data_IF_113607300804
#
_entry.id   IF_113607300804
#
_cell.length_a   1.000
_cell.length_b   1.000
_cell.length_c   1.000
_cell.angle_alpha   90.00
_cell.angle_beta   90.00
_cell.angle_gamma   90.00
#
_symmetry.space_group_name_H-M   'P 1'
#
loop_
_entity.id
_entity.type
_entity.pdbx_description
1 polymer ?
#
# COMPACT_ATOMS: atom_id res chain seq x y z
N UNK A 1 59.08 -7.85 -18.26
CA UNK A 1 58.22 -6.63 -17.61
C UNK A 1 56.97 -7.46 -16.99
N UNK A 2 56.92 -8.04 -15.68
CA UNK A 2 56.23 -8.34 -15.45
C UNK A 2 54.78 -7.84 -14.94
N UNK A 3 53.55 -7.82 -15.36
CA UNK A 3 52.44 -6.71 -15.63
C UNK A 3 51.55 -7.15 -14.13
N UNK A 4 51.35 -6.55 -13.18
CA UNK A 4 50.38 -7.04 -11.99
C UNK A 4 48.85 -6.22 -12.29
N UNK A 5 47.85 -7.32 -12.80
CA UNK A 5 47.05 -6.52 -12.37
C UNK A 5 46.23 -6.54 -11.27
N UNK A 6 45.97 -5.52 -10.61
CA UNK A 6 45.12 -5.21 -9.88
C UNK A 6 43.47 -5.10 -9.89
N UNK A 7 43.03 -6.18 -9.41
CA UNK A 7 41.80 -6.24 -9.62
C UNK A 7 40.71 -5.66 -8.30
N UNK A 8 39.95 -4.42 -8.45
CA UNK A 8 39.28 -4.22 -7.81
C UNK A 8 37.87 -4.66 -7.59
N UNK A 9 37.74 -5.61 -6.59
CA UNK A 9 35.73 -5.57 -6.24
C UNK A 9 34.87 -4.65 -5.46
N UNK A 10 33.85 -4.07 -6.27
CA UNK A 10 33.41 -3.28 -5.22
C UNK A 10 32.44 -4.45 -4.94
N UNK A 11 32.28 -4.21 -3.59
CA UNK A 11 31.56 -5.14 -3.04
C UNK A 11 30.43 -4.25 -2.53
N UNK A 12 29.63 -4.47 -3.40
CA UNK A 12 27.69 -3.41 -3.24
C UNK A 12 27.40 -4.59 -1.53
N UNK A 13 27.20 -3.60 -0.79
CA UNK A 13 26.45 -4.57 0.13
C UNK A 13 24.86 -4.03 0.00
N UNK A 14 24.10 -5.04 -0.46
CA UNK A 14 22.93 -4.71 -0.29
C UNK A 14 21.87 -5.74 0.93
N UNK A 15 21.82 -4.10 1.34
CA UNK A 15 20.61 -3.92 2.94
C UNK A 15 19.90 -4.78 2.93
N UNK A 16 20.02 -6.46 3.61
CA UNK A 16 18.35 -6.67 3.63
C UNK A 16 17.51 -6.09 4.37
N UNK A 17 16.40 -5.74 4.22
CA UNK A 17 15.34 -4.94 4.88
C UNK A 17 14.30 -6.36 5.57
N UNK A 18 14.51 -6.09 6.78
CA UNK A 18 14.29 -7.08 7.59
C UNK A 18 12.98 -7.75 7.20
N UNK A 19 13.04 -9.12 8.00
CA UNK A 19 11.75 -9.86 6.93
C UNK A 19 10.85 -9.64 8.14
N UNK A 20 10.14 -8.54 7.76
CA UNK A 20 8.87 -8.36 8.07
C UNK A 20 7.70 -9.66 7.69
N UNK A 21 7.67 -11.02 8.92
CA UNK A 21 7.26 -12.09 8.14
C UNK A 21 5.63 -12.38 7.85
N UNK A 22 5.71 -11.81 6.47
CA UNK A 22 4.53 -11.50 6.35
C UNK A 22 4.90 -12.17 4.47
N UNK A 23 4.65 -13.36 4.23
CA UNK A 23 4.98 -13.68 2.95
C UNK A 23 3.83 -13.28 2.06
N UNK A 24 2.62 -12.25 1.83
CA UNK A 24 2.64 -11.34 0.66
C UNK A 24 2.63 -9.95 1.34
N UNK A 25 3.43 -8.99 0.76
CA UNK A 25 3.45 -7.50 0.99
C UNK A 25 2.65 -6.57 0.33
N UNK A 26 1.93 -7.03 -0.30
CA UNK A 26 0.46 -6.46 -1.06
C UNK A 26 -0.29 -7.07 -0.87
N UNK A 27 -1.52 -6.52 -0.82
CA UNK A 27 -2.97 -7.14 -1.18
C UNK A 27 -3.32 -6.34 -2.24
N UNK A 28 -3.87 -7.09 -3.68
CA UNK A 28 -4.31 -5.82 -3.94
C UNK A 28 -6.38 -6.26 -4.31
N UNK A 29 -7.14 -5.64 -3.90
CA UNK A 29 -8.53 -5.90 -4.30
C UNK A 29 -9.15 -5.00 -5.61
N UNK A 30 -9.90 -5.99 -6.25
CA UNK A 30 -11.12 -5.59 -7.40
C UNK A 30 -12.33 -5.85 -6.81
N UNK A 31 -13.26 -5.18 -7.41
CA UNK A 31 -14.53 -5.64 -7.01
C UNK A 31 -15.31 -4.14 -7.12
N UNK A 32 -16.29 -4.29 -6.27
CA UNK A 32 -17.54 -2.75 -6.29
C UNK A 32 -17.56 -2.07 -4.74
N UNK A 33 -18.47 -1.34 -4.33
CA UNK A 33 -18.54 -0.98 -3.57
C UNK A 33 -18.10 -1.07 -1.88
N UNK A 34 -18.66 -2.76 -2.36
CA UNK A 34 -17.82 -3.61 -0.70
C UNK A 34 -16.42 -3.42 -0.14
N UNK A 35 -15.97 -3.33 -1.32
CA UNK A 35 -14.23 -2.95 -1.20
C UNK A 35 -13.57 -2.03 -1.43
N UNK A 36 -14.15 -0.91 -1.91
CA UNK A 36 -13.82 0.39 -2.44
C UNK A 36 -13.91 1.30 -0.85
N UNK A 37 -12.26 1.32 -0.19
CA UNK A 37 -11.88 1.86 0.86
C UNK A 37 -11.90 3.45 0.55
N UNK A 38 -12.19 4.09 -0.75
CA UNK A 38 -11.96 5.43 -1.70
C UNK A 38 -11.89 5.80 -2.47
N UNK A 39 -11.50 4.79 -3.45
CA UNK A 39 -11.06 5.07 -4.64
C UNK A 39 -12.23 5.61 -5.36
N UNK A 40 -13.73 5.30 -5.11
CA UNK A 40 -14.65 5.75 -5.56
C UNK A 40 -14.80 7.70 -5.29
N UNK A 41 -14.69 7.76 -4.41
CA UNK A 41 -14.35 8.97 -3.38
C UNK A 41 -13.55 10.00 -3.85
N UNK A 42 -12.18 9.42 -4.11
CA UNK A 42 -11.20 10.19 -5.05
C UNK A 42 -10.95 10.26 -5.89
N UNK A 43 -12.19 9.36 -6.91
CA UNK A 43 -12.09 9.84 -8.39
C UNK A 43 -13.81 11.04 -8.80
N UNK A 44 -14.75 10.69 -8.08
CA UNK A 44 -16.05 10.85 -8.21
C UNK A 44 -16.70 11.74 -7.30
N UNK A 45 -15.77 11.96 -5.80
CA UNK A 45 -16.54 12.48 -4.69
C UNK A 45 -17.20 11.54 -4.00
N UNK A 46 -17.83 12.07 -2.83
CA UNK A 46 -18.15 11.61 -1.56
C UNK A 46 -19.43 10.55 -1.62
N UNK A 47 -19.41 9.78 -1.28
CA UNK A 47 -20.87 8.97 -0.44
C UNK A 47 -21.59 9.84 0.23
N UNK A 48 -23.04 9.73 -0.35
CA UNK A 48 -23.74 11.13 0.33
C UNK A 48 -24.05 10.13 1.76
N UNK A 49 -24.43 11.10 3.06
CA UNK A 49 -25.00 10.72 4.26
C UNK A 49 -26.00 9.52 3.63
N UNK A 50 -25.79 8.45 4.87
CA UNK A 50 -25.41 8.30 6.31
C UNK A 50 -23.93 7.82 6.49
N UNK A 51 -23.34 7.30 5.24
CA UNK A 51 -22.19 6.57 4.65
C UNK A 51 -20.74 7.60 5.91
N UNK A 52 -20.29 6.34 6.59
CA UNK A 52 -18.62 6.59 7.41
C UNK A 52 -19.20 7.28 8.55
N UNK A 53 -20.54 7.65 9.07
CA UNK A 53 -20.73 8.56 10.54
C UNK A 53 -20.34 7.91 11.39
N UNK A 54 -20.23 6.67 11.60
CA UNK A 54 -20.04 5.60 12.67
C UNK A 54 -19.01 5.30 12.86
N UNK A 55 -17.76 4.90 11.71
CA UNK A 55 -16.40 4.44 12.06
C UNK A 55 -15.28 5.72 12.54
N UNK A 56 -15.54 6.49 11.89
CA UNK A 56 -15.01 8.04 11.67
C UNK A 56 -15.04 9.17 12.92
N UNK A 57 -16.61 8.91 13.39
CA UNK A 57 -17.33 9.89 13.56
C UNK A 57 -17.36 11.27 13.03
N UNK A 58 -17.52 11.06 11.63
CA UNK A 58 -17.12 11.76 10.47
C UNK A 58 -17.39 10.98 8.94
N UNK A 59 -18.30 11.22 7.93
CA UNK A 59 -18.52 10.69 6.34
C UNK A 59 -17.11 10.42 6.04
N UNK A 60 -16.42 9.56 5.57
CA UNK A 60 -15.56 8.65 5.12
C UNK A 60 -15.31 8.82 3.89
N UNK A 61 -17.05 8.86 2.67
CA UNK A 61 -17.15 8.77 1.68
C UNK A 61 -17.24 7.37 0.77
N UNK A 62 -17.27 6.39 2.11
CA UNK A 62 -17.39 4.86 1.36
C UNK A 62 -18.55 4.17 1.48
N UNK A 63 -19.60 3.37 0.59
CA UNK A 63 -20.78 3.28 0.85
C UNK A 63 -20.74 2.23 2.60
N UNK A 64 -19.87 2.25 3.14
CA UNK A 64 -20.23 1.52 4.58
C UNK A 64 -20.03 2.57 6.03
N UNK A 65 -20.83 2.01 6.77
CA UNK A 65 -20.83 2.87 8.13
C UNK A 65 -19.70 2.35 8.69
N UNK A 66 -18.54 1.41 8.16
CA UNK A 66 -17.66 1.02 9.21
C UNK A 66 -15.87 1.21 7.99
N UNK A 67 -15.23 0.13 8.86
CA UNK A 67 -13.94 0.08 7.73
C UNK A 67 -14.27 -1.14 6.71
N UNK A 68 -13.86 -0.39 5.32
CA UNK A 68 -13.51 -1.27 4.20
C UNK A 68 -12.69 -0.75 4.38
#
# INVERSE_FOLDING_TARGET
MSWVVISTVLSCSVTEAKNCSFPYPAIFNFGDSNSDTGGLSAAFGQAPPPNGITFFHTPAGRYSDGRL
#
